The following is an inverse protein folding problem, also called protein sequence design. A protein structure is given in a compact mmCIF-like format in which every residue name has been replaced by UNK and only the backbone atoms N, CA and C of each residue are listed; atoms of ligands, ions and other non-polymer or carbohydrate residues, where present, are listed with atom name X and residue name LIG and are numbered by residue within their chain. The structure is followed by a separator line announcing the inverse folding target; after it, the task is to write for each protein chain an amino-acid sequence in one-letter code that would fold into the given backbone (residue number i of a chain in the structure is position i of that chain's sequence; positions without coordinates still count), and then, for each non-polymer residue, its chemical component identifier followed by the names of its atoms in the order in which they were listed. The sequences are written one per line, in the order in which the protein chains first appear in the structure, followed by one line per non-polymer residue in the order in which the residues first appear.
data_IF_628002491287
#
_entry.id   IF_628002491287
#
_cell.length_a   1.000
_cell.length_b   1.000
_cell.length_c   1.000
_cell.angle_alpha   90.00
_cell.angle_beta   90.00
_cell.angle_gamma   90.00
#
_symmetry.space_group_name_H-M   'P 1'
#
loop_
_entity.id
_entity.type
_entity.pdbx_description
1 polymer ?
#
# COMPACT_ATOMS: atom_id res chain seq x y z
N UNK A 1 -27.70 -30.53 -6.52
CA UNK A 1 -28.56 -30.13 -5.21
C UNK A 1 -30.05 -28.99 -6.20
N UNK A 2 -31.36 -29.36 -6.27
CA UNK A 2 -32.51 -29.05 -7.00
C UNK A 2 -32.51 -27.72 -5.97
N UNK A 3 -32.58 -26.63 -6.53
CA UNK A 3 -32.86 -25.13 -5.97
C UNK A 3 -34.64 -25.12 -5.98
N UNK A 4 -35.14 -25.62 -4.72
CA UNK A 4 -36.86 -25.20 -4.35
C UNK A 4 -37.02 -23.91 -4.95
N UNK A 5 -36.40 -22.45 -5.35
CA UNK A 5 -36.65 -21.55 -5.81
C UNK A 5 -36.85 -21.15 -7.27
N UNK A 6 -36.59 -22.53 -7.25
CA UNK A 6 -36.39 -22.74 -9.40
C UNK A 6 -37.51 -23.56 -9.55
N UNK A 7 -38.79 -23.73 -10.12
CA UNK A 7 -40.11 -24.09 -10.09
C UNK A 7 -39.68 -24.72 -11.71
N UNK A 8 -38.75 -23.77 -12.32
CA UNK A 8 -38.59 -24.28 -14.17
C UNK A 8 -37.84 -25.31 -14.14
N UNK A 9 -36.46 -25.74 -13.42
CA UNK A 9 -35.30 -25.67 -13.54
C UNK A 9 -34.07 -25.60 -14.13
N UNK A 10 -34.53 -24.16 -15.05
CA UNK A 10 -33.70 -23.74 -15.82
C UNK A 10 -32.35 -22.88 -15.26
N UNK A 11 -32.46 -22.73 -13.86
CA UNK A 11 -31.00 -21.99 -13.04
C UNK A 11 -30.16 -22.65 -13.09
N UNK A 12 -28.82 -22.08 -13.05
CA UNK A 12 -27.19 -22.66 -12.22
C UNK A 12 -27.45 -21.97 -11.00
N UNK A 13 -26.84 -23.48 -10.49
CA UNK A 13 -26.96 -22.81 -9.13
C UNK A 13 -25.17 -22.85 -8.98
N UNK A 14 -24.84 -21.55 -8.41
CA UNK A 14 -23.19 -21.41 -8.60
C UNK A 14 -22.93 -21.12 -6.76
N UNK A 15 -22.26 -21.99 -6.50
CA UNK A 15 -21.37 -21.82 -5.06
C UNK A 15 -20.27 -20.95 -5.01
N UNK A 16 -20.33 -20.01 -4.00
CA UNK A 16 -18.77 -19.28 -3.99
C UNK A 16 -18.11 -19.49 -2.64
N UNK A 17 -17.37 -19.59 -2.70
CA UNK A 17 -16.12 -19.94 -1.55
C UNK A 17 -14.93 -18.93 -1.04
N UNK A 18 -15.17 -17.70 0.04
CA UNK A 18 -14.03 -17.56 0.34
C UNK A 18 -13.40 -17.74 1.47
N UNK A 19 -12.01 -17.38 1.53
CA UNK A 19 -11.22 -17.05 2.50
C UNK A 19 -11.15 -15.72 2.92
N UNK A 20 -11.18 -15.33 4.17
CA UNK A 20 -10.94 -14.17 4.51
C UNK A 20 -9.60 -13.30 4.85
N UNK A 21 -8.84 -12.66 4.12
CA UNK A 21 -7.72 -11.63 4.05
C UNK A 21 -7.19 -11.18 5.34
N UNK A 22 -6.16 -11.51 5.52
CA UNK A 22 -5.72 -10.01 7.22
C UNK A 22 -6.41 -9.12 7.13
N UNK A 23 -7.07 -8.53 8.45
CA UNK A 23 -7.65 -7.07 8.16
C UNK A 23 -6.22 -6.21 8.48
N UNK A 24 -5.10 -6.82 9.42
CA UNK A 24 -4.14 -5.56 9.39
C UNK A 24 -3.03 -6.27 8.80
N UNK A 25 -2.19 -5.36 8.05
CA UNK A 25 -0.85 -5.97 7.46
C UNK A 25 0.51 -4.92 7.89
N UNK A 26 1.09 -5.04 8.69
CA UNK A 26 2.40 -4.34 8.56
C UNK A 26 3.11 -4.81 7.84
N UNK A 27 3.85 -3.52 7.17
CA UNK A 27 5.06 -3.61 6.04
C UNK A 27 6.27 -2.55 6.30
N UNK A 28 7.42 -2.75 6.52
CA UNK A 28 8.68 -2.03 6.82
C UNK A 28 9.60 -2.56 5.67
N UNK A 29 10.37 -1.27 4.97
CA UNK A 29 11.23 -1.38 4.49
C UNK A 29 12.59 -0.65 4.51
N UNK A 30 13.50 -1.47 4.01
CA UNK A 30 15.07 -0.33 4.22
C UNK A 30 15.66 -0.43 2.99
N UNK A 31 15.83 0.69 2.50
CA UNK A 31 16.47 0.92 0.98
C UNK A 31 17.47 1.59 1.09
N UNK A 32 18.62 1.03 0.34
CA UNK A 32 20.09 1.88 0.04
C UNK A 32 20.05 2.64 -1.45
N UNK A 33 19.84 3.94 -2.09
CA UNK A 33 20.05 4.58 -2.90
C UNK A 33 21.18 4.89 -3.63
N UNK A 34 21.70 5.25 -4.74
CA UNK A 34 22.96 5.98 -5.08
C UNK A 34 22.24 6.49 -6.63
N UNK A 35 22.89 7.86 -6.52
CA UNK A 35 22.07 8.26 -7.99
C UNK A 35 23.22 9.66 -8.34
N UNK A 36 22.99 10.37 -9.79
CA UNK A 36 23.89 11.02 -10.48
C UNK A 36 23.75 12.29 -9.55
N UNK A 37 22.37 13.15 -8.50
CA UNK A 37 22.26 13.63 -7.74
C UNK A 37 22.23 13.33 -6.68
N UNK A 38 21.97 12.28 -6.14
CA UNK A 38 22.45 12.27 -4.68
C UNK A 38 23.12 10.94 -4.60
N UNK A 39 24.35 10.81 -4.06
CA UNK A 39 25.35 10.30 -4.07
C UNK A 39 25.88 8.77 -3.32
N UNK A 40 24.27 9.34 -2.10
CA UNK A 40 24.04 7.95 -1.39
C UNK A 40 23.08 8.36 -0.47
N UNK A 41 21.81 7.49 -0.17
CA UNK A 41 20.60 7.78 0.62
C UNK A 41 20.57 6.27 1.27
N UNK A 42 19.90 6.19 2.35
CA UNK A 42 19.34 5.31 3.10
C UNK A 42 17.87 6.41 3.38
N UNK A 43 17.10 5.10 2.70
CA UNK A 43 15.64 5.08 2.70
C UNK A 43 15.25 4.39 3.99
N UNK A 44 14.46 4.56 4.93
CA UNK A 44 13.53 3.38 5.74
C UNK A 44 12.05 3.86 5.65
N UNK A 45 10.95 2.69 5.63
CA UNK A 45 9.61 3.06 5.50
C UNK A 45 8.98 1.69 6.50
N UNK A 46 7.82 1.92 7.04
CA UNK A 46 6.98 1.44 7.81
C UNK A 46 5.29 1.64 6.79
N UNK A 47 4.67 0.61 6.85
CA UNK A 47 3.65 0.65 6.79
C UNK A 47 2.44 -0.10 7.44
N UNK A 48 1.30 0.22 7.56
CA UNK A 48 0.00 -0.48 8.04
C UNK A 48 -1.10 -0.46 7.11
N UNK A 49 -1.89 -1.33 6.95
CA UNK A 49 -2.51 -1.70 6.01
C UNK A 49 -3.71 -2.42 6.29
N UNK A 50 -4.63 -1.36 6.44
CA UNK A 50 -6.74 -1.68 7.44
C UNK A 50 -7.03 -2.30 5.90
N UNK A 51 -7.97 -3.30 5.90
CA UNK A 51 -8.47 -4.17 4.81
C UNK A 51 -9.90 -3.88 5.88
N UNK A 52 -11.15 -3.37 4.93
CA UNK A 52 -12.50 -3.60 5.34
C UNK A 52 -12.96 -2.49 6.13
N UNK A 53 -12.09 -0.96 5.88
CA UNK A 53 -12.42 -0.45 7.42
C UNK A 53 -14.06 0.23 7.54
N UNK A 54 -14.60 0.31 6.71
CA UNK A 54 -15.67 0.12 6.38
C UNK A 54 -17.01 -1.41 6.22
N UNK A 55 -16.30 -1.91 6.60
CA UNK A 55 -16.83 -3.47 6.40
C UNK A 55 -17.46 -3.47 4.81
N UNK A 56 -17.11 -2.88 4.14
CA UNK A 56 -16.72 -3.69 2.69
C UNK A 56 -15.69 -3.82 1.97
N UNK A 57 -15.53 -3.32 0.69
CA UNK A 57 -14.25 -3.70 0.08
C UNK A 57 -12.93 -2.43 -0.03
N UNK A 58 -12.91 -1.52 0.99
CA UNK A 58 -12.34 -0.28 0.97
C UNK A 58 -11.07 -0.96 1.69
N UNK A 59 -9.73 -0.57 1.31
CA UNK A 59 -8.43 -0.30 1.97
C UNK A 59 -8.02 1.00 2.69
N UNK A 60 -7.74 1.09 3.86
CA UNK A 60 -6.98 1.75 4.76
C UNK A 60 -5.32 2.12 4.63
N UNK A 61 -4.47 2.69 4.30
CA UNK A 61 -3.55 2.39 4.29
C UNK A 61 -2.77 3.86 5.44
N UNK A 62 -1.79 3.71 6.07
CA UNK A 62 -0.80 4.38 6.36
C UNK A 62 0.42 4.19 6.32
N UNK A 63 1.22 5.18 6.11
CA UNK A 63 2.45 5.17 5.74
C UNK A 63 3.56 6.16 6.41
N UNK A 64 4.33 5.46 6.96
CA UNK A 64 5.90 6.68 7.37
C UNK A 64 7.07 6.28 6.72
N UNK A 65 7.50 7.57 6.51
CA UNK A 65 9.26 7.51 5.62
C UNK A 65 10.08 8.21 6.01
N UNK A 66 11.32 7.80 6.09
CA UNK A 66 12.52 8.45 6.26
C UNK A 66 13.19 8.37 5.52
N UNK A 67 14.11 9.39 4.92
CA UNK A 67 15.53 9.22 4.36
C UNK A 67 16.26 9.91 4.12
N UNK A 68 17.70 9.82 4.49
CA UNK A 68 18.70 10.21 4.84
C UNK A 68 19.74 10.01 4.19
N UNK A 69 20.77 11.17 3.13
CA UNK A 69 21.45 10.66 2.09
C UNK A 69 22.50 11.96 2.12
N UNK A 70 23.55 12.04 1.42
CA UNK A 70 24.56 12.67 0.75
C UNK A 70 24.22 13.08 -0.96
N UNK A 71 24.00 14.49 -1.19
CA UNK A 71 24.20 15.39 -2.65
C UNK A 71 25.12 16.22 -2.95
N UNK A 72 26.11 15.81 -3.94
CA UNK A 72 26.93 16.73 -4.12
C UNK A 72 26.73 17.91 -4.57
N UNK A 73 25.60 18.49 -4.89
CA UNK A 73 24.79 19.52 -5.61
C UNK A 73 24.38 20.66 -4.94
N UNK A 74 24.01 20.11 -3.61
CA UNK A 74 23.97 21.52 -2.40
C UNK A 74 25.32 22.15 -1.69
N UNK A 75 25.20 23.60 -2.29
CA UNK A 75 26.36 23.81 -1.83
C UNK A 75 26.54 23.93 0.06
N UNK A 76 27.37 23.02 0.10
CA UNK A 76 27.66 22.50 1.29
C UNK A 76 29.01 23.51 1.78
N UNK A 77 29.23 24.48 2.55
CA UNK A 77 30.37 25.22 2.82
C UNK A 77 30.79 23.99 4.17
N UNK A 78 30.65 23.56 4.45
CA UNK A 78 30.82 22.81 6.18
C UNK A 78 30.88 21.22 5.75
N UNK A 79 31.24 20.57 4.50
CA UNK A 79 31.49 19.40 3.84
C UNK A 79 30.70 18.57 5.09
N UNK A 80 29.39 18.56 5.34
CA UNK A 80 28.95 17.43 5.65
C UNK A 80 28.51 16.44 4.99
N UNK A 81 28.75 15.10 5.15
CA UNK A 81 28.34 14.07 4.87
C UNK A 81 26.92 13.65 4.56
N UNK A 82 26.07 13.86 5.56
CA UNK A 82 24.57 13.73 5.50
C UNK A 82 24.56 15.23 5.48
N UNK A 83 23.58 16.08 3.93
CA UNK A 83 23.33 17.08 3.94
C UNK A 83 21.86 17.07 3.22
N UNK A 84 21.22 16.05 3.02
CA UNK A 84 19.41 15.55 2.90
C UNK A 84 18.90 15.00 3.67
N UNK A 85 17.93 14.85 4.50
CA UNK A 85 17.01 14.17 5.21
C UNK A 85 15.51 14.94 4.64
N UNK A 86 14.68 13.98 4.42
CA UNK A 86 13.59 13.72 4.45
C UNK A 86 12.88 13.07 4.56
N UNK A 87 11.66 13.11 5.38
CA UNK A 87 10.75 12.47 5.95
C UNK A 87 9.03 12.91 5.42
N UNK A 88 7.91 11.88 5.57
CA UNK A 88 6.90 11.93 4.70
C UNK A 88 6.14 10.92 5.76
N UNK A 89 5.16 11.50 6.30
CA UNK A 89 3.69 10.58 6.21
C UNK A 89 2.78 10.37 5.12
N UNK A 90 2.10 9.63 4.74
CA UNK A 90 1.05 9.00 3.85
C UNK A 90 0.35 8.49 4.38
N UNK A 91 -1.47 9.08 4.15
CA UNK A 91 -2.80 8.23 4.19
C UNK A 91 -2.84 8.13 2.89
N UNK A 92 -3.59 6.85 2.60
CA UNK A 92 -4.24 5.97 1.28
C UNK A 92 -5.31 5.56 1.73
N UNK A 93 -6.63 6.07 1.20
CA UNK A 93 -8.05 5.39 1.66
C UNK A 93 -8.32 4.95 -0.65
N UNK A 94 -8.49 3.68 -0.43
CA UNK A 94 -8.86 2.99 -2.01
C UNK A 94 -10.35 2.34 -1.73
N UNK A 95 -10.91 2.77 -2.62
CA UNK A 95 -12.51 1.76 -2.63
C UNK A 95 -12.59 1.24 -4.36
N UNK A 96 -13.49 -0.02 -3.70
CA UNK A 96 -13.10 -1.25 -4.87
C UNK A 96 -14.30 -0.40 -5.87
N UNK A 97 -13.94 -0.67 -7.21
CA UNK A 97 -13.98 -0.92 -8.76
C UNK A 97 -15.49 -1.51 -8.27
N UNK A 98 -16.62 -0.67 -8.26
CA UNK A 98 -17.90 -1.48 -8.60
C UNK A 98 -17.90 -1.51 -10.66
N UNK A 99 -17.89 -2.88 -10.38
CA UNK A 99 -17.92 -3.63 -12.01
C UNK A 99 -19.24 -3.79 -12.07
N UNK A 100 -19.85 -2.69 -12.70
CA UNK A 100 -21.43 -2.94 -13.20
C UNK A 100 -21.39 -3.92 -14.31
N UNK A 101 -22.07 -4.89 -14.64
CA UNK A 101 -22.79 -5.43 -15.99
C UNK A 101 -23.26 -4.30 -16.66
N UNK A 102 -23.61 -3.99 -17.82
CA UNK A 102 -24.71 -2.96 -18.59
C UNK A 102 -25.18 -4.10 -19.19
#
# INVERSE_FOLDING_TARGET
EVDKRDPLGESLIANVFLTPRKKYSFGASLDLTHSNIQDFGIGASISETIRNVFNRAETLEISARVNVGSSKDMANPNNNFFNVSEYGLDMKLNFPRILLPF
#
